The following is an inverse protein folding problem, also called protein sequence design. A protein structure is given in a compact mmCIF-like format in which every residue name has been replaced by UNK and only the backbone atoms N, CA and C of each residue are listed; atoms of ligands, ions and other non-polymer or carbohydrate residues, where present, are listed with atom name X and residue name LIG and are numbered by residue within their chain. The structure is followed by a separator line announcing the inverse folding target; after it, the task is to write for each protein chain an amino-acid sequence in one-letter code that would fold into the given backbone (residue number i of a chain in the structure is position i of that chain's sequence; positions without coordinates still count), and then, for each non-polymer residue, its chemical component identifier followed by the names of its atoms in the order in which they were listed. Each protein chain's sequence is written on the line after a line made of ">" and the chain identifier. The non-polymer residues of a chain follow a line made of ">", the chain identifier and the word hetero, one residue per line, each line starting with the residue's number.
data_IF_499981292091
#
_entry.id   IF_499981292091
#
_cell.length_a   1.000
_cell.length_b   1.000
_cell.length_c   1.000
_cell.angle_alpha   90.00
_cell.angle_beta   90.00
_cell.angle_gamma   90.00
#
_symmetry.space_group_name_H-M   'P 1'
#
loop_
_entity.id
_entity.type
_entity.pdbx_description
1 polymer ?
#
# COMPACT_ATOMS: atom_id res chain seq x y z
N UNK A 1 16.57 2.47 0.84
CA UNK A 1 16.51 2.38 -0.76
C UNK A 1 16.93 1.25 -1.28
N UNK A 2 18.18 0.53 -1.16
CA UNK A 2 18.64 -0.58 -1.69
C UNK A 2 17.14 -1.41 -2.60
N UNK A 3 15.83 -1.39 -2.21
CA UNK A 3 14.84 -2.65 -2.49
C UNK A 3 13.93 -1.81 -3.82
N UNK A 4 13.93 -0.90 -3.82
CA UNK A 4 13.15 0.00 -4.95
C UNK A 4 13.94 0.29 -6.29
N UNK A 5 15.09 0.05 -6.37
CA UNK A 5 15.85 0.11 -7.54
C UNK A 5 15.17 -1.35 -8.31
N UNK A 6 15.57 -2.34 -7.47
CA UNK A 6 15.31 -3.69 -7.86
C UNK A 6 13.79 -4.11 -8.22
N UNK A 7 12.75 -3.16 -7.35
CA UNK A 7 11.85 -3.54 -7.94
C UNK A 7 10.90 -2.80 -9.18
N UNK A 8 12.18 -1.26 -9.59
CA UNK A 8 11.71 -0.85 -10.72
C UNK A 8 12.11 -1.67 -12.09
N UNK A 9 13.31 -2.31 -11.76
CA UNK A 9 13.66 -3.55 -13.03
C UNK A 9 12.66 -4.10 -12.68
N UNK A 10 11.70 -4.87 -11.93
CA UNK A 10 10.72 -5.68 -12.17
C UNK A 10 9.56 -5.19 -12.93
N UNK A 11 8.84 -4.13 -12.66
CA UNK A 11 7.96 -3.05 -12.90
C UNK A 11 7.96 -2.99 -14.43
N UNK A 12 9.16 -2.35 -14.73
CA UNK A 12 9.84 -2.13 -16.41
C UNK A 12 9.83 -3.83 -17.04
N UNK A 13 9.40 -4.81 -16.79
CA UNK A 13 9.73 -5.91 -17.04
C UNK A 13 8.25 -5.90 -17.33
N UNK A 14 7.27 -6.18 -16.40
CA UNK A 14 6.67 -6.47 -16.03
C UNK A 14 5.07 -5.59 -16.71
N UNK A 15 5.75 -3.90 -17.52
CA UNK A 15 5.10 -3.34 -17.77
C UNK A 15 5.08 -3.38 -19.72
N UNK A 16 5.94 -4.61 -19.97
CA UNK A 16 5.67 -4.60 -21.44
C UNK A 16 4.80 -5.82 -21.69
N UNK A 17 4.07 -6.58 -20.95
CA UNK A 17 3.23 -7.96 -20.60
C UNK A 17 1.89 -7.46 -21.08
N UNK A 18 1.35 -7.02 -22.24
CA UNK A 18 -0.05 -6.37 -22.52
C UNK A 18 -0.75 -7.53 -22.28
N UNK A 19 -2.12 -6.45 -21.41
CA UNK A 19 -2.98 -6.96 -20.55
C UNK A 19 -2.72 -7.65 -19.41
N UNK A 20 -1.33 -7.62 -18.97
CA UNK A 20 -1.30 -7.48 -17.23
C UNK A 20 -1.41 -6.50 -16.71
N UNK A 21 -1.90 -6.68 -15.15
CA UNK A 21 -2.33 -5.74 -14.19
C UNK A 21 -1.63 -6.61 -12.49
N UNK A 22 -0.84 -5.42 -12.18
CA UNK A 22 -0.12 -6.47 -11.05
C UNK A 22 -0.54 -5.51 -9.70
N UNK A 23 -1.03 -6.51 -8.89
CA UNK A 23 -1.80 -5.69 -7.59
C UNK A 23 -1.76 -6.77 -6.10
N UNK A 24 -2.03 -6.26 -5.45
CA UNK A 24 -1.83 -6.97 -3.52
C UNK A 24 -0.68 -7.22 -3.15
N UNK A 25 -0.45 -7.76 -2.31
CA UNK A 25 0.75 -7.72 -1.44
C UNK A 25 2.16 -8.40 -2.20
N UNK A 26 1.50 -9.48 -2.89
CA UNK A 26 2.20 -10.61 -3.36
C UNK A 26 2.92 -10.03 -5.02
N UNK A 27 2.28 -9.58 -5.57
CA UNK A 27 1.99 -9.05 -6.88
C UNK A 27 3.10 -7.81 -7.15
N UNK A 28 2.93 -6.19 -5.91
CA UNK A 28 3.92 -5.22 -5.77
C UNK A 28 4.92 -5.58 -5.08
N UNK A 29 4.86 -6.46 -4.01
CA UNK A 29 5.87 -6.52 -2.91
C UNK A 29 6.14 -5.43 -2.01
N UNK A 30 4.77 -5.31 -1.51
CA UNK A 30 4.22 -3.88 -0.51
C UNK A 30 3.62 -4.38 0.45
N UNK A 31 4.00 -3.50 1.98
CA UNK A 31 2.90 -4.15 2.88
C UNK A 31 1.66 -2.94 2.20
N UNK A 32 0.57 -3.37 2.72
CA UNK A 32 -0.53 -2.86 2.21
C UNK A 32 -1.65 -3.61 3.11
N UNK A 33 -2.42 -3.04 4.07
CA UNK A 33 -3.53 -3.10 4.79
C UNK A 33 -5.02 -3.66 3.58
N UNK A 34 -5.58 -4.45 3.85
CA UNK A 34 -6.67 -5.05 3.70
C UNK A 34 -7.60 -4.26 2.63
N UNK A 35 -7.94 -2.74 3.09
CA UNK A 35 -8.39 -1.61 2.48
C UNK A 35 -7.58 -1.46 1.16
N UNK A 36 -6.43 -1.31 1.07
CA UNK A 36 -5.63 -1.12 -0.01
C UNK A 36 -5.69 -2.47 -1.04
N UNK A 37 -5.46 -3.08 -0.73
CA UNK A 37 -5.72 -4.51 -1.70
C UNK A 37 -6.77 -4.91 -1.96
N UNK A 38 -8.32 -4.00 -1.67
CA UNK A 38 -9.78 -4.15 -1.97
C UNK A 38 -9.50 -2.75 -3.41
N UNK A 39 -8.71 -1.64 -3.13
CA UNK A 39 -9.02 -0.83 -3.64
C UNK A 39 -7.94 -1.03 -4.81
N UNK A 40 -7.05 -1.64 -4.69
CA UNK A 40 -5.92 -1.74 -5.59
C UNK A 40 -7.12 -2.74 -7.36
N UNK A 41 -7.63 -3.49 -6.41
CA UNK A 41 -8.22 -4.47 -7.15
C UNK A 41 -9.87 -3.52 -7.77
N UNK A 42 -10.26 -2.87 -7.66
CA UNK A 42 -11.09 -1.86 -8.03
C UNK A 42 -10.84 -0.85 -9.15
N UNK A 43 -9.86 -0.16 -8.71
CA UNK A 43 -8.64 0.48 -9.89
C UNK A 43 -8.26 -0.89 -11.03
N UNK A 44 -7.95 -2.16 -10.85
CA UNK A 44 -7.35 -2.95 -12.11
C UNK A 44 -8.83 -3.37 -12.89
N UNK A 45 -9.95 -3.50 -12.29
CA UNK A 45 -11.24 -3.70 -12.60
C UNK A 45 -11.86 -2.18 -13.41
N UNK A 46 -11.37 -1.27 -13.03
CA UNK A 46 -11.61 0.08 -13.83
C UNK A 46 -10.49 0.10 -15.44
N UNK A 47 -9.69 0.19 -15.13
CA UNK A 47 -8.34 -0.45 -16.33
C UNK A 47 -8.92 -1.15 -17.66
N UNK A 48 -9.27 -2.34 -17.03
CA UNK A 48 -9.87 -3.43 -17.87
C UNK A 48 -11.39 -3.19 -18.76
N UNK A 49 -12.22 -1.73 -17.94
CA UNK A 49 -12.98 -1.16 -18.36
C UNK A 49 -12.66 -0.02 -18.94
N UNK A 50 -11.29 0.26 -19.45
CA UNK A 50 -11.12 1.25 -20.54
C UNK A 50 -10.42 3.01 -19.49
N UNK A 51 -10.26 2.64 -18.22
CA UNK A 51 -9.81 3.79 -17.33
C UNK A 51 -8.69 3.61 -17.44
N UNK A 52 -7.54 4.55 -16.87
CA UNK A 52 -6.00 4.49 -16.63
C UNK A 52 -5.34 4.74 -15.41
N UNK A 53 -5.24 4.15 -14.18
CA UNK A 53 -5.10 4.24 -13.05
C UNK A 53 -3.43 3.69 -12.91
N UNK A 54 -2.41 4.39 -12.30
CA UNK A 54 -1.39 3.41 -11.82
C UNK A 54 -1.44 2.71 -10.54
N UNK A 55 -2.03 1.20 -10.87
CA UNK A 55 -1.91 0.73 -9.42
C UNK A 55 -0.45 0.80 -8.16
N UNK A 56 0.34 1.30 -8.92
CA UNK A 56 1.73 1.03 -8.19
C UNK A 56 1.83 2.70 -7.47
N UNK A 57 0.84 3.71 -7.56
CA UNK A 57 0.75 4.39 -6.82
C UNK A 57 -0.18 4.71 -5.48
N UNK A 58 -1.23 3.44 -5.67
CA UNK A 58 -2.19 3.39 -4.30
C UNK A 58 -1.54 3.08 -3.23
N UNK A 59 -0.48 3.06 -2.69
CA UNK A 59 0.53 3.07 -1.57
C UNK A 59 1.39 4.10 -1.32
N UNK A 60 1.94 5.16 -2.15
CA UNK A 60 2.98 5.92 -2.02
C UNK A 60 2.76 6.95 -0.70
N UNK A 61 0.93 7.41 -0.67
CA UNK A 61 0.78 8.25 0.38
C UNK A 61 0.53 8.14 1.54
N UNK A 62 0.05 7.18 1.81
CA UNK A 62 -1.30 6.66 2.66
C UNK A 62 -0.73 5.91 3.80
N UNK A 63 0.24 5.07 3.48
CA UNK A 63 0.74 4.69 4.35
C UNK A 63 1.58 5.37 5.34
N UNK A 64 2.45 6.47 5.02
CA UNK A 64 2.52 7.14 5.87
C UNK A 64 1.74 7.81 6.95
N UNK A 65 0.37 8.37 6.89
CA UNK A 65 -0.48 8.67 7.49
C UNK A 65 -0.70 7.63 8.56
N UNK A 66 -1.38 6.32 8.31
CA UNK A 66 -1.60 5.05 9.21
C UNK A 66 -0.30 4.96 9.98
N UNK A 67 1.02 5.44 10.03
CA UNK A 67 2.13 5.06 10.87
C UNK A 67 2.29 5.78 12.12
N UNK A 68 1.89 7.73 11.82
CA UNK A 68 1.24 8.25 12.70
C UNK A 68 0.00 8.22 13.53
N UNK A 69 -0.83 7.75 13.28
CA UNK A 69 -1.85 7.71 13.51
C UNK A 69 -1.62 6.37 14.18
N UNK A 70 -1.51 5.32 13.92
CA UNK A 70 -0.81 4.05 15.15
C UNK A 70 0.20 4.21 16.32
N UNK A 71 0.95 5.39 16.02
CA UNK A 71 2.32 5.31 17.21
C UNK A 71 1.48 6.98 18.10
N UNK A 72 0.64 7.72 17.54
CA UNK A 72 0.03 8.86 18.47
C UNK A 72 -1.66 7.65 19.55
N UNK A 73 -1.89 6.82 18.79
CA UNK A 73 -3.12 6.00 19.51
C UNK A 73 -2.32 5.10 20.60
N UNK A 74 -0.95 4.49 20.24
CA UNK A 74 -0.27 3.59 21.19
C UNK A 74 0.15 4.48 22.38
N UNK A 75 0.82 5.58 22.39
CA UNK A 75 1.14 6.50 23.25
C UNK A 75 -0.18 7.12 24.37
N UNK A 76 -1.23 7.36 23.59
CA UNK A 76 -2.43 7.34 24.64
C UNK A 76 -2.87 6.40 25.15
N UNK A 77 -2.64 4.95 24.71
CA UNK A 77 -2.90 4.17 25.56
C UNK A 77 -1.97 3.39 26.99
N UNK A 78 -1.14 3.96 26.84
CA UNK A 78 0.23 3.75 27.60
C UNK A 78 -0.02 4.65 28.96
N UNK A 79 -0.28 6.38 28.03
CA UNK A 79 -0.65 7.27 29.30
C UNK A 79 -1.99 6.99 30.37
N UNK A 80 -2.98 6.29 30.06
CA UNK A 80 -4.22 5.80 30.13
C UNK A 80 -4.33 4.74 31.23
N UNK A 81 -3.23 4.07 30.83
CA UNK A 81 -2.85 2.72 31.73
C UNK A 81 -1.70 2.82 33.09
N UNK A 82 -1.15 4.39 33.04
CA UNK A 82 -0.62 4.69 33.68
C UNK A 82 -0.92 5.59 34.82
N UNK A 83 -1.86 6.17 34.39
CA UNK A 83 -2.70 7.14 34.87
C UNK A 83 -4.14 6.20 35.71
N UNK A 84 -4.31 4.78 35.46
CA UNK A 84 -4.99 4.20 36.15
C UNK A 84 -4.38 3.01 37.22
N UNK A 85 -3.34 3.26 37.24
CA UNK A 85 -2.62 2.36 38.44
C UNK A 85 -1.71 3.16 39.24
N UNK A 86 -1.63 4.08 39.83
CA UNK A 86 -1.67 5.51 40.92
C UNK A 86 -3.19 5.32 41.62
#
# INVERSE_FOLDING_TARGET
>A
RKNRQHLKTIQSFLSTIKNLQTGARNGMHRYNNQDHSMLTAMLAVRNILGENHDLWEVNTERSYYEEFTTDTSKNKSKSYLSSKSS
#
